data_IF_311131693365
#
_entry.id   IF_311131693365
#
_cell.length_a   1.000
_cell.length_b   1.000
_cell.length_c   1.000
_cell.angle_alpha   90.00
_cell.angle_beta   90.00
_cell.angle_gamma   90.00
#
_symmetry.space_group_name_H-M   'P 1'
#
loop_
_entity.id
_entity.type
_entity.pdbx_description
1 polymer ?
#
# COMPACT_ATOMS: atom_id res chain seq x y z
N UNK A 1 -3.43 -1.04 -23.46
CA UNK A 1 -3.94 -0.40 -21.80
C UNK A 1 -3.03 -0.24 -21.35
N UNK A 2 -3.19 1.47 -21.10
CA UNK A 2 -2.47 2.76 -20.49
C UNK A 2 -2.79 2.02 -19.19
N UNK A 3 -1.72 1.30 -18.19
CA UNK A 3 -1.53 1.19 -16.95
C UNK A 3 -2.08 2.49 -16.07
N UNK A 4 -2.94 2.23 -15.05
CA UNK A 4 -3.48 3.67 -14.39
C UNK A 4 -2.34 3.92 -13.62
N UNK A 5 -1.96 5.49 -13.38
CA UNK A 5 -0.54 5.65 -12.87
C UNK A 5 -0.42 5.44 -11.42
N UNK A 6 -1.39 5.23 -10.95
CA UNK A 6 -1.86 4.25 -9.49
C UNK A 6 -1.14 3.09 -9.32
N UNK A 7 -0.99 2.18 -10.61
CA UNK A 7 -0.81 0.94 -10.69
C UNK A 7 0.73 0.92 -10.46
N UNK A 8 1.69 1.75 -10.97
CA UNK A 8 2.62 1.99 -11.53
C UNK A 8 3.64 1.30 -10.70
N UNK A 9 4.02 1.98 -9.29
CA UNK A 9 4.82 1.33 -8.35
C UNK A 9 4.49 -0.22 -8.76
N UNK A 10 3.36 -0.96 -8.13
CA UNK A 10 2.85 -2.50 -8.33
C UNK A 10 3.80 -3.07 -9.45
N UNK A 11 3.40 -2.49 -10.67
CA UNK A 11 3.46 -3.28 -11.79
C UNK A 11 5.22 -3.01 -11.92
N UNK A 12 6.31 -2.45 -11.32
CA UNK A 12 7.75 -2.54 -11.29
C UNK A 12 8.01 -3.28 -10.01
N UNK A 13 7.66 -3.41 -8.81
CA UNK A 13 7.80 -4.26 -8.26
C UNK A 13 7.33 -5.92 -8.27
N UNK A 14 6.35 -5.70 -9.17
CA UNK A 14 6.26 -7.53 -9.68
C UNK A 14 7.01 -7.64 -10.76
N UNK A 15 7.03 -7.09 -11.54
CA UNK A 15 8.62 -7.30 -12.27
C UNK A 15 9.83 -7.41 -11.78
N UNK A 16 10.44 -6.78 -10.76
CA UNK A 16 11.69 -6.55 -9.91
C UNK A 16 11.48 -8.08 -9.56
N UNK A 17 10.13 -8.65 -8.67
CA UNK A 17 10.62 -9.70 -8.16
C UNK A 17 10.44 -10.74 -8.55
N UNK A 18 10.01 -10.74 -10.55
CA UNK A 18 10.70 -11.74 -11.74
C UNK A 18 11.44 -12.02 -11.81
N UNK A 19 12.56 -11.26 -11.43
CA UNK A 19 13.73 -10.44 -12.33
C UNK A 19 13.91 -10.40 -14.03
N UNK A 20 12.59 -9.70 -13.93
CA UNK A 20 12.51 -9.23 -15.56
C UNK A 20 12.90 -7.87 -15.71
N UNK A 21 13.35 -7.26 -14.73
CA UNK A 21 14.30 -5.69 -15.13
C UNK A 21 15.20 -5.69 -14.12
N UNK A 22 16.10 -5.65 -15.59
CA UNK A 22 18.10 -5.80 -14.94
C UNK A 22 18.48 -4.33 -13.95
N UNK A 23 17.75 -3.36 -14.05
CA UNK A 23 17.85 -2.35 -13.40
C UNK A 23 17.27 -2.11 -11.76
N UNK A 24 16.17 -3.00 -12.25
CA UNK A 24 15.64 -2.45 -10.75
C UNK A 24 15.13 -4.37 -10.21
N UNK A 25 15.97 -4.63 -9.40
CA UNK A 25 15.71 -6.42 -8.76
C UNK A 25 15.85 -5.88 -7.49
N UNK A 26 14.73 -6.90 -6.83
CA UNK A 26 14.54 -6.63 -5.63
C UNK A 26 14.40 -7.88 -5.00
N UNK A 27 14.99 -8.65 -5.41
CA UNK A 27 14.86 -10.36 -4.99
C UNK A 27 16.14 -10.59 -3.49
N UNK A 28 16.78 -9.53 -3.85
CA UNK A 28 17.58 -9.62 -2.40
C UNK A 28 17.03 -9.18 -1.14
N UNK A 29 15.98 -8.66 -1.14
CA UNK A 29 15.11 -8.66 0.15
C UNK A 29 13.89 -9.34 0.50
N UNK A 30 14.00 -9.65 1.60
CA UNK A 30 13.10 -10.12 2.48
C UNK A 30 11.98 -9.24 2.33
N UNK A 31 11.57 -8.38 2.93
CA UNK A 31 10.87 -7.33 3.20
C UNK A 31 10.68 -5.84 2.47
N UNK A 32 10.10 -4.93 1.64
CA UNK A 32 10.00 -3.65 1.81
C UNK A 32 9.17 -3.09 2.22
N UNK A 33 9.25 -2.07 3.08
CA UNK A 33 8.95 -1.19 3.94
C UNK A 33 8.62 0.26 2.92
N UNK A 34 7.00 0.43 3.06
CA UNK A 34 6.44 2.08 2.59
C UNK A 34 6.44 2.90 3.56
N UNK A 35 7.21 3.51 3.94
CA UNK A 35 7.04 4.78 5.22
C UNK A 35 6.77 6.06 4.13
N UNK A 36 5.33 6.52 4.32
CA UNK A 36 4.55 7.38 3.66
C UNK A 36 3.43 8.27 4.75
N UNK A 37 3.82 9.88 4.18
CA UNK A 37 2.64 10.23 4.56
C UNK A 37 1.12 9.88 4.82
N UNK A 38 1.25 10.47 6.09
CA UNK A 38 -0.94 10.13 6.67
C UNK A 38 -1.46 11.30 5.75
N UNK A 39 -1.58 10.92 4.41
CA UNK A 39 -2.58 11.98 4.10
C UNK A 39 -2.82 10.81 2.33
N UNK A 40 -4.39 11.27 2.23
CA UNK A 40 -5.06 10.77 1.00
C UNK A 40 -4.33 11.15 -0.32
N UNK A 41 -3.25 10.78 -0.63
CA UNK A 41 -2.39 11.59 -2.16
C UNK A 41 -2.16 10.08 -2.83
N UNK A 42 -1.82 10.82 -4.50
CA UNK A 42 -1.62 9.47 -5.32
C UNK A 42 0.15 8.40 -4.96
N UNK A 43 0.56 9.11 -4.32
CA UNK A 43 1.89 8.13 -3.45
C UNK A 43 1.47 7.07 -2.36
N UNK A 44 0.59 7.94 -1.48
CA UNK A 44 0.27 6.89 -0.38
C UNK A 44 -0.60 5.91 -1.10
N UNK A 45 -1.30 6.30 -1.86
CA UNK A 45 -2.35 5.00 -2.91
C UNK A 45 -1.61 4.19 -3.39
N UNK A 46 -0.80 4.78 -4.15
CA UNK A 46 0.52 3.50 -4.76
C UNK A 46 1.14 2.37 -4.01
N UNK A 47 1.53 3.51 -3.03
CA UNK A 47 2.15 2.48 -1.54
C UNK A 47 1.23 1.40 -1.48
N UNK A 48 0.28 1.76 -0.84
CA UNK A 48 -1.15 1.12 -0.07
C UNK A 48 -1.06 -0.21 -1.48
N UNK A 49 -2.02 -0.09 -2.53
CA UNK A 49 -2.15 -0.47 -3.77
C UNK A 49 -0.68 -1.87 -3.96
N UNK A 50 0.77 -1.02 -4.02
CA UNK A 50 1.63 -2.02 -3.85
C UNK A 50 1.79 -3.00 -2.69
N UNK A 51 1.59 -2.76 -1.85
CA UNK A 51 1.52 -3.55 -0.86
C UNK A 51 0.96 -4.94 -0.67
N UNK A 52 1.27 -5.89 0.36
CA UNK A 52 0.55 -6.89 0.90
C UNK A 52 -0.40 -6.49 2.29
N UNK A 53 0.56 -6.17 2.83
CA UNK A 53 0.07 -5.33 4.27
C UNK A 53 0.30 -4.15 4.42
N UNK A 54 -0.60 -4.05 5.57
CA UNK A 54 -0.85 -2.02 5.91
C UNK A 54 -0.61 -2.37 7.63
N UNK A 55 0.33 -2.17 7.84
CA UNK A 55 0.65 -1.58 9.85
C UNK A 55 0.44 -0.20 10.26
N UNK A 56 -0.88 -0.29 11.15
CA UNK A 56 -1.03 0.91 11.32
C UNK A 56 -1.14 0.85 13.12
N UNK A 57 -0.05 1.66 13.55
CA UNK A 57 0.31 1.97 14.99
C UNK A 57 -1.40 2.88 15.71
N UNK A 58 -2.06 2.30 16.49
CA UNK A 58 -3.12 2.58 17.12
C UNK A 58 -2.88 3.04 18.67
N UNK A 59 -3.14 4.17 18.83
CA UNK A 59 -3.23 5.17 20.01
C UNK A 59 -4.54 5.22 20.93
N UNK A 60 -5.24 4.43 21.90
CA UNK A 60 -6.53 4.54 22.15
C UNK A 60 -7.11 5.55 22.50
N UNK A 61 -6.29 6.90 23.38
CA UNK A 61 -6.62 7.73 23.93
C UNK A 61 -7.39 8.72 22.95
N UNK A 62 -7.09 9.26 21.57
CA UNK A 62 -7.65 10.44 21.79
C UNK A 62 -8.21 10.37 19.82
N UNK A 63 -7.99 9.85 19.07
CA UNK A 63 -7.88 9.88 17.83
C UNK A 63 -8.17 8.21 16.72
N UNK A 64 -8.15 7.23 17.79
CA UNK A 64 -8.62 6.03 17.18
C UNK A 64 -9.48 5.85 16.16
N UNK A 65 -10.92 6.09 16.39
CA UNK A 65 -12.03 5.17 15.80
C UNK A 65 -12.07 6.09 14.48
N UNK A 66 -12.09 7.48 14.89
CA UNK A 66 -12.77 7.98 13.35
C UNK A 66 -11.00 7.73 12.14
N UNK A 67 -10.04 7.86 12.73
CA UNK A 67 -8.88 7.69 11.91
C UNK A 67 -8.65 6.20 11.51
N UNK A 68 -9.07 5.30 12.29
CA UNK A 68 -9.28 3.55 11.78
C UNK A 68 -10.59 3.45 10.77
N UNK A 69 -11.90 4.41 10.50
CA UNK A 69 -13.25 4.43 10.09
C UNK A 69 -12.60 4.99 9.00
N UNK A 70 -11.79 5.92 8.49
CA UNK A 70 -11.26 6.40 7.48
C UNK A 70 -10.19 5.49 6.39
N UNK A 71 -9.22 4.72 7.53
CA UNK A 71 -8.60 4.06 6.67
C UNK A 71 -9.33 2.84 5.95
N UNK A 72 -10.44 2.30 7.04
CA UNK A 72 -11.15 1.14 6.09
C UNK A 72 -11.87 1.58 5.13
N UNK A 73 -12.57 3.03 4.74
CA UNK A 73 -12.95 3.57 3.76
C UNK A 73 -12.22 3.78 2.31
N UNK A 74 -10.91 4.35 2.96
CA UNK A 74 -9.60 3.95 1.92
C UNK A 74 -9.67 2.32 1.51
N UNK A 75 -9.51 1.80 2.11
CA UNK A 75 -9.33 0.08 1.69
C UNK A 75 -10.56 -0.28 0.78
N UNK A 76 -11.48 0.08 1.40
CA UNK A 76 -13.26 -0.50 0.76
C UNK A 76 -12.65 0.28 -0.48
N UNK A 77 -12.53 1.89 -0.40
CA UNK A 77 -12.53 2.32 -2.16
C UNK A 77 -11.78 1.64 -3.13
N UNK A 78 -10.05 0.86 -2.09
CA UNK A 78 -9.10 0.11 -2.98
C UNK A 78 -9.72 -0.95 -3.69
N UNK A 79 -10.50 -1.44 -3.01
CA UNK A 79 -10.84 -2.42 -3.33
C UNK A 79 -11.55 -2.83 -4.28
N UNK A 80 -12.92 -1.63 -4.13
CA UNK A 80 -14.15 -1.39 -5.36
C UNK A 80 -13.24 -1.01 -7.00
N UNK A 81 -12.31 0.14 -6.72
CA UNK A 81 -11.54 0.51 -8.09
C UNK A 81 -10.99 -0.26 -8.36
N UNK A 82 -10.06 -1.47 -7.84
CA UNK A 82 -8.67 -2.07 -8.23
C UNK A 82 -8.87 -3.49 -7.88
N UNK A 83 -10.31 -4.33 -7.11
CA UNK A 83 -10.38 -5.38 -6.86
C UNK A 83 -9.12 -5.97 -5.76
N UNK A 84 -8.79 -4.83 -5.38
CA UNK A 84 -7.60 -4.87 -4.32
C UNK A 84 -7.57 -4.43 -2.87
N UNK A 85 -7.27 -4.78 -2.01
CA UNK A 85 -6.89 -4.00 -0.97
C UNK A 85 -5.46 -4.79 0.19
N UNK A 86 -4.65 -4.13 0.87
CA UNK A 86 -4.02 -4.58 1.75
C UNK A 86 -4.56 -5.09 3.06
N UNK A 87 -3.86 -6.07 3.64
CA UNK A 87 -4.16 -6.24 4.58
C UNK A 87 -3.97 -5.53 5.94
N UNK A 88 -4.58 -5.08 7.04
CA UNK A 88 -4.96 -3.89 7.60
C UNK A 88 -4.20 -5.20 9.35
N UNK A 89 -2.96 -4.81 9.40
CA UNK A 89 -2.35 -5.33 10.98
C UNK A 89 -2.30 -4.00 11.65
N UNK A 90 -3.07 -3.89 12.71
CA UNK A 90 -3.00 -3.30 13.56
C UNK A 90 -2.21 -3.51 15.06
N UNK A 91 -1.39 -2.33 15.50
CA UNK A 91 -0.10 -2.63 16.69
C UNK A 91 -0.44 -1.91 17.55
N UNK A 92 -0.42 -1.93 18.84
CA UNK A 92 -0.70 -1.22 20.21
C UNK A 92 0.26 -0.84 20.65
#
# INVERSE_FOLDING_TARGET
MVAKPTLFLRHCLKKAARRRDRHFDVSDYDIILFDTASAKNRITSGALLASDYVISPVSMEKFSTKSMSYLSVVLTEMRDQFDRNPELIIVW
#
